data_IF_577971521552
#
_entry.id   IF_577971521552
#
_cell.length_a   1.000
_cell.length_b   1.000
_cell.length_c   1.000
_cell.angle_alpha   90.00
_cell.angle_beta   90.00
_cell.angle_gamma   90.00
#
_symmetry.space_group_name_H-M   'P 1'
#
loop_
_entity.id
_entity.type
_entity.pdbx_description
1 polymer ?
#
# COMPACT_ATOMS: atom_id res chain seq x y z
N UNK A 1 -14.26 6.13 -1.81
CA UNK A 1 -13.04 5.75 -2.97
C UNK A 1 -12.04 6.84 -3.85
N UNK A 2 -10.92 6.04 -3.99
CA UNK A 2 -10.09 7.18 -4.32
C UNK A 2 -9.41 6.60 -5.91
N UNK A 3 -9.40 7.75 -6.75
CA UNK A 3 -9.02 7.56 -8.26
C UNK A 3 -7.90 7.95 -8.71
N UNK A 4 -6.82 7.54 -8.78
CA UNK A 4 -5.52 7.72 -9.40
C UNK A 4 -5.01 7.04 -10.97
N UNK A 5 -4.16 7.77 -11.71
CA UNK A 5 -3.94 6.76 -12.92
C UNK A 5 -5.14 6.34 -14.02
N UNK A 6 -6.15 6.31 -13.39
CA UNK A 6 -7.08 5.88 -13.96
C UNK A 6 -7.67 4.71 -13.02
N UNK A 7 -7.01 4.24 -11.82
CA UNK A 7 -7.14 2.48 -11.19
C UNK A 7 -8.09 3.60 -10.09
N UNK A 8 -9.77 2.87 -9.64
CA UNK A 8 -10.01 3.08 -8.57
C UNK A 8 -9.76 1.96 -7.66
N UNK A 9 -9.60 2.60 -6.08
CA UNK A 9 -9.22 1.84 -5.00
C UNK A 9 -10.09 2.73 -4.64
N UNK A 10 -11.09 1.62 -3.45
CA UNK A 10 -11.57 1.31 -2.16
C UNK A 10 -10.51 0.78 -1.35
N UNK A 11 -11.58 1.93 -0.34
CA UNK A 11 -10.89 1.57 1.22
C UNK A 11 -11.98 1.69 2.18
N UNK A 12 -12.01 0.93 3.28
CA UNK A 12 -12.79 0.70 4.54
C UNK A 12 -12.82 2.15 5.23
N UNK A 13 -14.24 3.01 5.68
CA UNK A 13 -13.20 4.57 6.58
C UNK A 13 -12.65 3.79 7.77
N UNK A 14 -12.72 2.73 8.31
CA UNK A 14 -11.82 2.64 9.80
C UNK A 14 -10.64 2.55 9.26
N UNK A 15 -9.96 1.67 7.90
CA UNK A 15 -8.96 1.47 7.34
C UNK A 15 -8.29 2.93 6.84
N UNK A 16 -8.89 4.05 6.71
CA UNK A 16 -8.40 5.29 6.24
C UNK A 16 -7.10 6.18 7.04
N UNK A 17 -7.35 6.12 8.33
CA UNK A 17 -6.55 6.81 9.14
C UNK A 17 -5.39 5.47 9.09
N UNK A 18 -5.48 4.60 9.01
CA UNK A 18 -3.98 3.92 9.11
C UNK A 18 -3.35 4.18 7.40
N UNK A 19 -4.01 4.21 6.34
CA UNK A 19 -3.61 4.23 5.01
C UNK A 19 -3.19 5.35 5.02
N UNK A 20 -3.53 7.18 5.62
CA UNK A 20 -3.46 8.38 5.05
C UNK A 20 -2.05 8.15 5.08
N UNK A 21 -1.91 8.95 3.93
CA UNK A 21 -0.48 9.36 3.23
C UNK A 21 0.35 8.14 2.72
N UNK A 22 -0.12 6.72 2.84
CA UNK A 22 0.26 5.39 1.87
C UNK A 22 0.59 5.80 0.32
N UNK A 23 1.39 5.06 0.11
CA UNK A 23 1.54 5.25 -1.41
C UNK A 23 1.69 4.06 -1.64
N UNK A 24 0.81 3.51 -3.18
CA UNK A 24 1.06 2.40 -3.39
C UNK A 24 1.52 2.30 -4.88
N UNK A 25 2.75 1.58 -5.50
CA UNK A 25 3.57 1.50 -6.02
C UNK A 25 3.36 0.02 -6.50
N UNK A 26 3.13 -0.12 -7.62
CA UNK A 26 3.31 -1.86 -8.62
C UNK A 26 4.77 -1.92 -9.41
N UNK A 27 5.53 -2.77 -8.71
CA UNK A 27 6.65 -3.18 -8.74
C UNK A 27 6.83 -4.36 -9.88
N UNK A 28 6.92 -4.41 -10.87
CA UNK A 28 7.19 -5.34 -12.04
C UNK A 28 8.48 -5.34 -12.03
N UNK A 29 9.26 -7.04 -11.42
CA UNK A 29 10.67 -7.03 -11.61
C UNK A 29 11.04 -8.96 -12.13
N UNK A 30 12.35 -8.97 -11.94
CA UNK A 30 12.68 -10.17 -12.59
C UNK A 30 12.48 -10.73 -10.85
N UNK A 31 12.22 -10.91 -9.98
CA UNK A 31 12.10 -11.76 -9.06
C UNK A 31 10.84 -11.71 -8.08
N UNK A 32 9.89 -10.71 -8.76
CA UNK A 32 7.97 -10.85 -9.02
C UNK A 32 7.64 -9.77 -9.34
N UNK A 33 6.00 -9.42 -9.75
CA UNK A 33 5.02 -8.73 -9.80
C UNK A 33 4.78 -8.37 -8.67
N UNK A 34 4.29 -7.17 -7.93
CA UNK A 34 3.41 -7.04 -6.76
C UNK A 34 3.44 -5.52 -6.31
N UNK A 35 2.36 -5.35 -5.57
CA UNK A 35 2.12 -4.29 -5.10
C UNK A 35 3.22 -3.99 -3.64
N UNK A 36 3.36 -2.55 -3.90
CA UNK A 36 4.25 -1.92 -2.77
C UNK A 36 3.52 -1.19 -2.21
N UNK A 37 3.45 -1.29 -0.87
CA UNK A 37 2.86 -0.30 0.25
C UNK A 37 3.71 0.78 0.93
N UNK A 38 4.25 1.78 0.65
CA UNK A 38 5.17 3.10 1.15
C UNK A 38 4.38 4.08 2.56
N UNK A 39 3.86 3.45 3.73
CA UNK A 39 3.07 3.65 4.55
C UNK A 39 3.68 4.54 5.40
N UNK A 40 4.34 6.08 5.13
CA UNK A 40 5.13 6.82 6.65
C UNK A 40 4.46 6.63 7.98
N UNK A 41 3.10 6.15 8.39
CA UNK A 41 2.68 5.46 9.51
C UNK A 41 2.79 3.96 10.59
N UNK A 42 4.00 3.65 9.51
CA UNK A 42 4.49 1.89 9.26
C UNK A 42 6.04 2.22 9.92
N UNK A 43 6.31 1.70 11.28
CA UNK A 43 7.39 1.33 11.55
C UNK A 43 8.10 0.25 11.47
N UNK A 44 7.49 -0.92 10.72
CA UNK A 44 7.64 -2.28 11.01
C UNK A 44 7.53 -2.83 9.44
N UNK A 45 7.90 -3.02 8.28
CA UNK A 45 7.79 -3.90 7.34
C UNK A 45 8.39 -5.30 7.66
N UNK A 46 7.21 -6.23 7.22
CA UNK A 46 8.22 -7.79 7.02
C UNK A 46 8.78 -7.65 6.43
N UNK A 47 9.44 -8.54 5.93
CA UNK A 47 10.85 -8.20 4.46
C UNK A 47 10.26 -9.03 3.46
N UNK A 48 8.74 -9.56 3.42
CA UNK A 48 8.21 -10.13 2.07
C UNK A 48 7.42 -9.01 1.35
N UNK A 49 7.19 -7.92 2.00
CA UNK A 49 6.25 -7.02 1.45
C UNK A 49 4.72 -6.70 1.66
N UNK A 50 4.13 -8.24 2.36
CA UNK A 50 2.92 -8.76 1.94
C UNK A 50 1.79 -8.87 3.29
N UNK A 51 2.76 -7.70 4.18
CA UNK A 51 2.07 -7.59 5.69
C UNK A 51 2.64 -6.38 6.43
N UNK A 52 1.86 -5.83 6.87
CA UNK A 52 2.36 -4.09 8.09
C UNK A 52 1.51 -4.38 9.11
N UNK A 53 2.37 -4.53 10.51
CA UNK A 53 2.14 -4.32 11.56
C UNK A 53 1.83 -2.79 11.62
N UNK A 54 1.05 -2.57 12.63
CA UNK A 54 0.97 -0.92 13.08
C UNK A 54 1.36 -0.97 14.81
#
# INVERSE_FOLDING_TARGET
>A
TFEDKGVTMVVDQLSVLYLDGTEIDFVEGLYGEGFKFNNPNVTSTCGCGQSFGV
#
